data_IF_961264914053
#
_entry.id   IF_961264914053
#
_cell.length_a   1.000
_cell.length_b   1.000
_cell.length_c   1.000
_cell.angle_alpha   90.00
_cell.angle_beta   90.00
_cell.angle_gamma   90.00
#
_symmetry.space_group_name_H-M   'P 1'
#
loop_
_entity.id
_entity.type
_entity.pdbx_description
1 polymer ?
#
# COMPACT_ATOMS: atom_id res chain seq x y z
N UNK A 1 -7.12 27.53 29.40
CA UNK A 1 -6.77 27.92 28.23
C UNK A 1 -5.13 28.20 27.56
N UNK A 2 -3.87 27.61 27.66
CA UNK A 2 -3.38 28.05 27.25
C UNK A 2 -2.84 27.49 26.08
N UNK A 3 -2.43 28.81 24.87
CA UNK A 3 -1.98 28.64 23.43
C UNK A 3 -0.71 28.47 23.62
N UNK A 4 -0.10 27.20 23.10
CA UNK A 4 1.32 26.89 22.94
C UNK A 4 1.36 27.23 21.30
N UNK A 5 1.98 28.21 20.76
CA UNK A 5 2.41 28.44 19.31
C UNK A 5 4.17 28.45 19.08
N UNK A 6 3.89 27.55 18.07
CA UNK A 6 5.33 26.48 17.60
C UNK A 6 5.96 27.85 16.90
N UNK A 7 6.51 28.75 16.70
CA UNK A 7 7.14 29.77 15.80
C UNK A 7 8.35 28.27 15.10
N UNK A 8 8.36 28.14 13.87
CA UNK A 8 9.67 28.08 12.85
C UNK A 8 10.54 28.63 12.80
N UNK A 9 11.77 28.18 13.20
CA UNK A 9 13.23 28.96 12.79
C UNK A 9 13.34 29.61 11.27
N UNK A 10 13.73 30.84 11.61
CA UNK A 10 13.77 32.26 10.62
C UNK A 10 14.49 31.18 9.01
N UNK A 11 15.11 29.94 8.88
CA UNK A 11 15.57 30.03 7.70
C UNK A 11 14.70 29.34 7.24
N UNK A 12 13.23 29.63 6.76
CA UNK A 12 12.64 28.71 5.88
C UNK A 12 11.86 30.01 4.95
N UNK A 13 12.13 31.06 5.04
CA UNK A 13 11.53 32.21 4.12
C UNK A 13 12.07 32.73 2.99
N UNK A 14 13.15 32.00 2.45
CA UNK A 14 13.86 32.35 1.46
C UNK A 14 14.52 31.49 0.20
N UNK A 15 13.58 30.15 0.27
CA UNK A 15 14.23 28.70 -1.46
C UNK A 15 13.00 28.89 -2.42
N UNK A 16 13.27 28.50 -3.65
CA UNK A 16 12.06 27.90 -4.27
C UNK A 16 10.92 26.86 -4.12
N UNK A 17 10.22 27.16 -4.20
CA UNK A 17 9.04 25.86 -4.43
C UNK A 17 9.30 24.49 -4.87
N UNK A 18 10.28 24.11 -5.32
CA UNK A 18 10.17 22.64 -6.25
C UNK A 18 11.34 21.84 -5.76
N UNK A 19 12.00 21.84 -4.61
CA UNK A 19 13.06 21.00 -4.39
C UNK A 19 13.08 19.69 -2.93
N UNK A 20 13.32 18.49 -3.48
CA UNK A 20 12.99 17.99 -2.49
C UNK A 20 14.79 17.64 -2.54
N UNK A 21 14.65 17.48 -1.07
CA UNK A 21 15.97 17.37 -0.21
C UNK A 21 15.44 16.41 0.52
N UNK A 22 16.46 14.92 0.39
CA UNK A 22 16.40 13.86 1.42
C UNK A 22 17.73 14.24 2.13
N UNK A 23 17.56 14.75 3.21
CA UNK A 23 18.69 14.76 4.27
C UNK A 23 19.19 13.21 4.25
N UNK A 24 20.46 12.82 4.15
CA UNK A 24 21.08 11.74 4.26
C UNK A 24 22.57 11.39 4.47
N UNK A 25 22.50 12.77 5.84
CA UNK A 25 23.49 12.51 6.58
C UNK A 25 23.00 12.75 8.13
N UNK A 26 23.00 11.60 8.98
CA UNK A 26 22.93 11.86 9.97
C UNK A 26 24.90 11.45 10.09
N UNK A 27 25.72 12.53 11.05
CA UNK A 27 26.98 12.33 11.03
C UNK A 27 27.30 11.90 12.33
N UNK A 28 27.98 10.90 12.52
CA UNK A 28 28.61 10.39 13.93
C UNK A 28 29.66 11.47 14.75
N UNK A 29 29.64 11.72 15.86
CA UNK A 29 29.83 12.85 16.93
C UNK A 29 31.31 12.25 16.66
N UNK A 30 31.92 13.11 15.92
CA UNK A 30 33.46 13.31 16.50
C UNK A 30 34.32 13.39 17.97
N UNK A 31 34.19 12.33 19.35
CA UNK A 31 35.11 12.39 20.13
C UNK A 31 36.50 11.91 19.86
N UNK A 32 37.40 12.49 19.77
CA UNK A 32 39.17 11.98 20.59
C UNK A 32 38.99 11.32 21.59
N UNK A 33 39.14 10.42 21.37
CA UNK A 33 39.79 9.19 22.47
C UNK A 33 40.01 7.69 22.26
N UNK A 34 41.53 7.13 21.66
CA UNK A 34 42.37 5.96 21.11
C UNK A 34 42.03 5.12 22.54
N UNK A 35 40.80 3.76 22.13
CA UNK A 35 40.73 2.88 22.79
C UNK A 35 39.15 2.11 22.86
N UNK A 36 39.26 1.19 21.92
CA UNK A 36 38.14 0.05 21.86
C UNK A 36 37.12 -0.28 20.23
N UNK A 37 38.33 -0.60 19.48
CA UNK A 37 37.89 -1.10 18.03
C UNK A 37 37.60 -2.54 18.26
N UNK A 38 36.24 -2.57 19.17
CA UNK A 38 34.92 -3.26 18.72
C UNK A 38 34.12 -2.53 17.40
N UNK A 39 34.67 -2.20 16.58
CA UNK A 39 33.59 -1.58 15.40
C UNK A 39 32.00 -2.17 15.32
N UNK A 40 30.84 -2.03 15.76
CA UNK A 40 29.96 -2.09 15.69
C UNK A 40 29.20 -0.98 14.51
N UNK A 41 29.48 -1.82 13.59
CA UNK A 41 29.60 -1.16 12.29
C UNK A 41 27.50 -1.15 12.12
N UNK A 42 27.64 0.66 11.63
CA UNK A 42 25.83 0.76 12.22
C UNK A 42 25.43 0.01 10.76
N UNK A 43 24.59 -0.59 10.98
CA UNK A 43 23.59 -1.68 9.64
C UNK A 43 22.32 -0.65 9.56
N UNK A 44 22.68 -0.40 8.03
CA UNK A 44 21.70 0.30 7.50
C UNK A 44 20.51 -0.33 6.55
N UNK A 45 19.64 0.18 6.79
CA UNK A 45 18.44 -0.61 6.26
C UNK A 45 17.64 0.41 5.12
N UNK A 46 16.53 0.05 4.33
CA UNK A 46 15.88 0.15 2.93
C UNK A 46 14.51 0.16 3.58
N UNK A 47 13.56 1.25 3.98
CA UNK A 47 11.91 0.92 3.88
C UNK A 47 11.69 1.72 2.63
N UNK A 48 10.98 1.87 1.96
CA UNK A 48 10.42 2.12 0.45
C UNK A 48 8.54 2.15 1.19
N UNK A 49 8.57 3.45 1.19
CA UNK A 49 7.29 3.84 1.51
C UNK A 49 6.23 4.48 0.28
N UNK A 50 5.61 3.85 0.05
CA UNK A 50 4.89 3.83 -1.29
C UNK A 50 3.40 4.14 -1.01
N UNK A 51 2.95 5.52 -1.85
CA UNK A 51 1.55 5.85 -1.52
C UNK A 51 0.56 4.98 -2.10
N UNK A 52 -0.34 5.34 -2.78
CA UNK A 52 -1.64 4.68 -3.23
C UNK A 52 -1.31 4.06 -4.50
N UNK A 53 -1.75 2.59 -3.61
CA UNK A 53 -1.35 1.71 -5.36
C UNK A 53 -2.30 1.32 -6.33
N UNK A 54 -2.68 1.92 -7.23
CA UNK A 54 -4.09 1.66 -7.86
C UNK A 54 -3.44 1.03 -9.08
N UNK A 55 -4.41 -0.36 -9.34
CA UNK A 55 -4.21 -1.05 -10.45
C UNK A 55 -5.29 -1.69 -11.15
N UNK A 56 -6.51 -0.32 -10.98
CA UNK A 56 -7.96 -0.89 -11.30
C UNK A 56 -7.87 0.08 -12.72
N UNK A 57 -9.05 -0.09 -13.13
CA UNK A 57 -9.70 0.66 -14.39
C UNK A 57 -9.09 0.62 -15.49
N UNK A 58 -8.27 1.69 -15.94
CA UNK A 58 -7.31 1.88 -17.35
C UNK A 58 -6.02 0.78 -17.27
N UNK A 59 -5.41 0.77 -16.20
CA UNK A 59 -4.29 0.09 -15.67
C UNK A 59 -4.51 -1.83 -16.04
N UNK A 60 -5.94 -2.04 -15.13
CA UNK A 60 -6.54 -3.46 -15.47
C UNK A 60 -7.08 -3.63 -17.17
N UNK A 61 -7.41 -2.85 -17.59
CA UNK A 61 -7.58 -2.75 -18.95
C UNK A 61 -6.27 -2.95 -20.06
N UNK A 62 -5.34 -2.44 -19.59
CA UNK A 62 -3.62 -2.54 -20.03
C UNK A 62 -3.15 -3.91 -20.09
N UNK A 63 -3.24 -4.31 -18.04
CA UNK A 63 -2.71 -5.56 -17.68
C UNK A 63 -3.02 -7.16 -18.87
N UNK A 64 -2.29 -8.09 -18.71
CA UNK A 64 -2.63 -9.15 -19.38
C UNK A 64 -3.75 -9.70 -19.33
N UNK A 65 -4.51 -9.61 -17.91
CA UNK A 65 -5.89 -9.79 -17.24
C UNK A 65 -6.13 -9.04 -16.62
N UNK A 66 -7.62 -8.93 -17.43
CA UNK A 66 -8.27 -7.69 -17.13
C UNK A 66 -10.08 -8.02 -17.01
N UNK A 67 -10.66 -7.48 -16.27
CA UNK A 67 -11.97 -8.00 -16.11
C UNK A 67 -12.72 -6.97 -16.97
N UNK A 68 -12.48 -5.43 -17.05
CA UNK A 68 -12.88 -4.81 -18.61
C UNK A 68 -13.00 -5.41 -19.70
N UNK A 69 -12.09 -6.58 -19.92
CA UNK A 69 -11.92 -7.72 -21.13
C UNK A 69 -12.61 -8.94 -21.19
N UNK A 70 -12.96 -9.01 -19.78
CA UNK A 70 -12.94 -10.65 -19.49
C UNK A 70 -14.89 -10.48 -19.65
N UNK A 71 -15.14 -9.35 -18.48
CA UNK A 71 -16.86 -9.60 -18.48
C UNK A 71 -16.60 -7.65 -18.19
N UNK A 72 -16.90 -7.40 -19.83
CA UNK A 72 -17.50 -5.88 -20.38
C UNK A 72 -18.66 -5.15 -19.48
N UNK A 73 -19.19 -6.04 -19.17
CA UNK A 73 -20.94 -5.74 -18.85
C UNK A 73 -20.78 -5.91 -17.46
N UNK A 74 -19.76 -5.64 -16.73
CA UNK A 74 -19.38 -5.49 -15.32
C UNK A 74 -18.19 -4.31 -15.34
N UNK A 75 -18.13 -3.29 -16.13
CA UNK A 75 -17.21 -2.27 -16.01
C UNK A 75 -18.18 -1.59 -16.57
N UNK A 76 -18.29 -0.02 -15.91
CA UNK A 76 -19.37 1.14 -15.79
C UNK A 76 -18.57 1.46 -16.13
N UNK A 77 -17.45 1.64 -16.62
CA UNK A 77 -16.54 2.98 -17.25
C UNK A 77 -16.02 2.69 -18.88
N UNK A 78 -16.56 1.39 -19.56
CA UNK A 78 -15.83 1.31 -20.52
C UNK A 78 -14.47 1.23 -21.02
N UNK A 79 -13.43 0.69 -19.69
CA UNK A 79 -11.47 1.23 -19.53
C UNK A 79 -11.53 0.46 -20.53
N UNK A 80 -11.88 -0.74 -21.21
CA UNK A 80 -11.33 -1.49 -22.16
C UNK A 80 -11.20 -0.99 -23.60
N UNK A 81 -12.71 -0.43 -23.68
CA UNK A 81 -12.77 0.81 -25.06
C UNK A 81 -11.90 2.04 -25.12
N UNK A 82 -11.69 2.40 -23.91
CA UNK A 82 -11.37 3.60 -23.80
C UNK A 82 -9.54 3.86 -23.89
N UNK A 83 -8.82 1.85 -23.23
CA UNK A 83 -8.01 1.84 -24.04
C UNK A 83 -7.62 1.58 -25.14
N UNK A 84 -8.56 0.97 -25.56
CA UNK A 84 -8.27 0.44 -27.17
C UNK A 84 -8.36 1.69 -28.07
N UNK A 85 -9.39 2.52 -28.45
CA UNK A 85 -9.82 3.82 -29.23
C UNK A 85 -8.73 5.24 -28.80
N UNK A 86 -8.52 5.19 -27.40
CA UNK A 86 -7.55 6.68 -27.23
C UNK A 86 -6.13 5.76 -26.75
N UNK A 87 -6.14 5.23 -25.93
CA UNK A 87 -4.72 5.33 -25.10
C UNK A 87 -3.91 3.95 -26.26
N UNK A 88 -3.92 3.14 -27.05
CA UNK A 88 -3.24 2.30 -27.62
C UNK A 88 -3.25 2.53 -29.06
N UNK A 89 -3.81 3.24 -29.37
CA UNK A 89 -3.91 4.61 -30.70
C UNK A 89 -2.91 5.61 -30.49
N UNK A 90 -2.62 6.22 -29.62
CA UNK A 90 -1.58 7.16 -29.51
C UNK A 90 -0.36 6.46 -29.05
N UNK A 91 -0.35 5.65 -28.32
CA UNK A 91 0.82 5.03 -27.39
C UNK A 91 0.61 3.33 -27.90
N UNK A 92 1.27 2.77 -29.19
CA UNK A 92 0.97 1.35 -29.62
C UNK A 92 2.27 0.37 -28.70
N UNK A 93 2.77 1.11 -28.11
CA UNK A 93 3.97 0.89 -27.30
C UNK A 93 3.34 -0.30 -25.68
N UNK A 94 1.74 0.39 -25.59
CA UNK A 94 1.63 -0.48 -24.33
C UNK A 94 1.09 -1.41 -24.80
N UNK A 95 0.85 -2.11 -25.58
CA UNK A 95 0.01 -3.46 -25.98
C UNK A 95 1.24 -4.14 -25.61
N UNK A 96 2.34 -3.76 -25.24
CA UNK A 96 3.46 -4.83 -24.41
C UNK A 96 3.07 -4.91 -23.22
N UNK A 97 2.39 -4.20 -22.78
CA UNK A 97 2.01 -4.14 -20.83
C UNK A 97 2.23 -5.18 -20.25
N UNK A 98 2.86 -5.22 -19.22
CA UNK A 98 2.67 -6.67 -18.49
C UNK A 98 2.80 -6.02 -16.89
N UNK A 99 2.88 -6.96 -16.07
CA UNK A 99 2.88 -6.86 -14.71
C UNK A 99 4.12 -6.19 -13.82
N UNK A 100 5.22 -6.15 -14.71
CA UNK A 100 6.28 -4.78 -14.23
C UNK A 100 5.96 -3.69 -14.99
N UNK A 101 4.83 -3.52 -16.08
CA UNK A 101 4.99 -1.69 -16.27
C UNK A 101 4.07 -0.98 -15.93
N UNK A 102 3.20 -1.26 -14.20
CA UNK A 102 3.15 -0.27 -13.43
C UNK A 102 4.16 0.53 -12.92
N UNK A 103 4.97 -0.19 -12.77
CA UNK A 103 6.20 0.20 -12.26
C UNK A 103 7.27 1.08 -12.85
N UNK A 104 7.75 0.35 -14.01
CA UNK A 104 9.06 1.47 -14.88
C UNK A 104 10.24 0.91 -14.27
N UNK A 105 10.36 1.95 -14.35
CA UNK A 105 11.74 2.44 -13.33
C UNK A 105 11.86 1.97 -11.98
N UNK A 106 11.17 1.99 -11.23
CA UNK A 106 10.63 1.75 -9.89
C UNK A 106 11.22 0.29 -9.62
N UNK A 107 11.03 -0.39 -10.69
CA UNK A 107 11.38 -1.92 -10.42
C UNK A 107 12.48 -2.77 -9.57
N UNK A 108 13.74 -1.62 -9.72
CA UNK A 108 14.81 -2.12 -9.19
C UNK A 108 15.03 -1.38 -8.00
N UNK A 109 13.85 -0.45 -7.87
CA UNK A 109 14.33 0.25 -5.98
C UNK A 109 13.23 -0.54 -5.03
N UNK A 110 12.35 -1.39 -5.78
CA UNK A 110 11.58 -1.74 -4.67
C UNK A 110 11.99 -3.29 -4.56
N UNK A 111 13.15 -4.18 -5.48
CA UNK A 111 14.08 -5.24 -5.48
C UNK A 111 14.80 -4.76 -4.49
N UNK A 112 15.46 -3.79 -4.43
CA UNK A 112 17.00 -3.32 -3.67
C UNK A 112 16.35 -3.18 -2.12
N UNK A 113 15.35 -2.54 -1.85
CA UNK A 113 14.41 -2.27 -0.61
C UNK A 113 14.61 -3.79 -0.09
N UNK A 114 14.62 -2.85 1.61
CA UNK A 114 14.72 -4.79 2.89
C UNK A 114 12.93 -4.57 2.71
N UNK A 115 12.07 -3.53 3.09
CA UNK A 115 11.20 -3.70 3.37
C UNK A 115 10.37 -2.76 2.40
N UNK A 116 9.21 -2.85 1.75
CA UNK A 116 8.10 -2.18 0.72
C UNK A 116 6.97 -2.20 1.48
N UNK A 117 6.38 -0.98 1.76
CA UNK A 117 5.31 -0.70 2.68
C UNK A 117 3.86 -0.15 1.21
N UNK A 118 2.87 -0.41 1.06
CA UNK A 118 2.20 0.53 0.10
C UNK A 118 1.12 1.00 0.65
N UNK A 119 0.01 1.76 0.15
CA UNK A 119 -1.36 2.02 0.64
C UNK A 119 -2.18 1.27 -0.81
N UNK A 120 -2.77 -0.14 -0.60
CA UNK A 120 -3.32 -0.73 -1.82
C UNK A 120 -4.88 0.11 -2.18
N UNK A 121 -5.26 1.08 -2.81
CA UNK A 121 -6.26 1.86 -3.44
C UNK A 121 -7.25 0.94 -4.08
N UNK A 122 -6.73 -0.71 -4.13
CA UNK A 122 -7.73 -0.91 -5.19
C UNK A 122 -8.19 -2.74 -4.79
N UNK A 123 -9.33 -2.98 -5.12
CA UNK A 123 -10.01 -4.11 -4.54
C UNK A 123 -9.33 -5.55 -5.51
N UNK A 124 -8.66 -6.68 -4.98
CA UNK A 124 -8.31 -7.82 -6.17
C UNK A 124 -9.52 -8.47 -5.82
N UNK A 125 -10.08 -8.98 -6.86
CA UNK A 125 -11.80 -9.05 -7.14
C UNK A 125 -12.26 -9.16 -8.12
N UNK A 126 -12.79 -10.52 -8.34
CA UNK A 126 -14.10 -10.88 -9.27
C UNK A 126 -15.29 -10.65 -9.14
N UNK A 127 -15.85 -10.08 -8.07
CA UNK A 127 -17.08 -9.89 -7.48
C UNK A 127 -17.69 -8.63 -8.43
N UNK A 128 -18.55 -8.86 -8.88
CA UNK A 128 -19.09 -8.11 -9.82
C UNK A 128 -20.71 -6.84 -8.57
N UNK A 129 -20.45 -7.25 -7.35
CA UNK A 129 -21.29 -6.96 -6.44
C UNK A 129 -21.01 -5.56 -5.99
N UNK A 130 -20.87 -4.18 -6.29
CA UNK A 130 -20.78 -3.14 -5.75
C UNK A 130 -21.28 -2.49 -4.85
N UNK A 131 -20.14 -1.92 -3.69
CA UNK A 131 -21.01 -0.71 -2.53
C UNK A 131 -21.80 0.37 -2.91
N UNK A 132 -23.45 0.03 -2.79
CA UNK A 132 -24.07 1.13 -3.01
C UNK A 132 -23.76 2.40 -3.44
N UNK A 133 -24.16 3.12 -4.03
CA UNK A 133 -24.19 4.67 -4.16
C UNK A 133 -22.96 5.36 -4.08
N UNK A 134 -21.71 4.29 -4.57
CA UNK A 134 -20.41 5.43 -4.76
C UNK A 134 -20.23 5.56 -5.54
N UNK A 135 -19.19 6.86 -6.01
CA UNK A 135 -19.06 7.37 -6.97
C UNK A 135 -18.22 6.72 -8.32
N UNK A 136 -16.82 5.99 -7.20
CA UNK A 136 -16.26 5.69 -8.10
C UNK A 136 -15.74 4.45 -7.22
N UNK A 137 -15.46 3.35 -7.98
CA UNK A 137 -15.00 1.47 -7.48
C UNK A 137 -14.36 0.94 -8.31
N UNK A 138 -12.97 0.80 -7.32
CA UNK A 138 -11.64 0.39 -7.90
C UNK A 138 -11.62 -1.06 -7.63
N UNK A 139 -11.61 -2.09 -9.18
CA UNK A 139 -10.78 -3.53 -8.33
C UNK A 139 -10.09 -3.91 -9.84
N UNK A 140 -9.16 -4.38 -9.56
CA UNK A 140 -8.43 -5.14 -10.58
C UNK A 140 -8.76 -7.05 -10.52
N UNK A 141 -8.37 -7.58 -11.64
CA UNK A 141 -8.57 -8.83 -11.53
C UNK A 141 -7.25 -9.30 -10.50
N UNK A 142 -7.76 -10.38 -9.73
CA UNK A 142 -6.54 -11.53 -8.66
C UNK A 142 -5.21 -11.01 -9.04
N UNK A 143 -5.30 -12.25 -10.14
CA UNK A 143 -4.43 -12.25 -10.78
C UNK A 143 -3.57 -11.28 -11.32
N UNK A 144 -3.91 -10.18 -11.03
CA UNK A 144 -3.08 -8.90 -10.91
C UNK A 144 -2.07 -8.44 -9.86
N UNK A 145 -2.32 -9.31 -8.72
CA UNK A 145 -1.42 -9.66 -7.53
C UNK A 145 0.19 -9.51 -8.15
N UNK A 146 0.27 -10.50 -9.32
CA UNK A 146 1.26 -10.15 -10.03
C UNK A 146 2.70 -9.20 -9.89
N UNK A 147 1.68 -8.18 -10.56
CA UNK A 147 1.94 -6.55 -10.51
C UNK A 147 2.85 -6.35 -8.85
N UNK A 148 2.42 -6.81 -7.90
CA UNK A 148 3.29 -6.89 -6.59
C UNK A 148 4.44 -7.88 -6.27
N UNK A 149 3.93 -9.19 -6.65
CA UNK A 149 4.37 -10.23 -6.92
C UNK A 149 5.88 -10.52 -7.45
N UNK A 150 6.07 -9.90 -8.52
CA UNK A 150 7.02 -9.85 -9.67
C UNK A 150 7.74 -8.73 -9.87
N UNK A 151 7.38 -7.29 -8.60
CA UNK A 151 8.60 -6.79 -7.99
C UNK A 151 9.21 -6.97 -7.02
N UNK A 152 8.74 -8.30 -5.95
CA UNK A 152 9.24 -8.88 -5.02
C UNK A 152 8.39 -8.97 -3.84
N UNK A 153 7.60 -7.86 -4.03
CA UNK A 153 6.76 -7.86 -2.50
C UNK A 153 6.32 -9.21 -1.79
N UNK A 154 6.01 -10.65 -2.51
CA UNK A 154 5.74 -11.95 -2.01
C UNK A 154 6.89 -12.63 -1.49
N UNK A 155 8.34 -11.87 -1.69
CA UNK A 155 9.56 -13.02 -1.33
C UNK A 155 10.07 -12.37 0.36
N UNK A 156 10.20 -13.32 1.34
CA UNK A 156 10.80 -13.30 2.63
C UNK A 156 9.97 -12.36 3.50
N UNK A 157 8.69 -12.03 3.80
CA UNK A 157 8.22 -11.05 4.36
C UNK A 157 8.58 -10.01 4.41
N UNK A 158 8.90 -9.07 3.10
CA UNK A 158 9.45 -7.96 2.99
C UNK A 158 8.39 -6.94 2.21
N UNK A 159 7.18 -7.34 2.32
CA UNK A 159 6.27 -6.95 1.43
C UNK A 159 4.73 -6.46 2.02
N UNK A 160 4.68 -5.40 2.43
CA UNK A 160 3.10 -5.03 3.23
C UNK A 160 2.63 -4.35 2.26
N UNK A 161 0.80 -4.24 2.52
CA UNK A 161 -0.31 -3.31 1.76
C UNK A 161 -1.09 -3.18 3.22
N UNK A 162 -1.45 -1.49 3.33
CA UNK A 162 -2.44 -0.81 4.04
C UNK A 162 -3.76 -1.30 2.95
N UNK A 163 -4.54 -2.22 3.92
CA UNK A 163 -5.84 -2.26 3.48
C UNK A 163 -7.07 -1.36 4.15
N UNK A 164 -6.90 -0.61 5.14
CA UNK A 164 -7.27 0.52 5.95
C UNK A 164 -7.08 2.02 4.66
N UNK A 165 -7.92 2.05 3.88
CA UNK A 165 -8.33 2.96 2.79
C UNK A 165 -9.69 3.17 2.39
N UNK A 166 -9.64 4.15 1.98
CA UNK A 166 -11.11 4.01 1.40
C UNK A 166 -12.04 3.40 0.13
N UNK A 167 -11.30 2.49 -0.73
CA UNK A 167 -11.35 1.95 -1.45
C UNK A 167 -11.68 0.16 -1.54
N UNK A 168 -11.25 -0.09 -0.18
CA UNK A 168 -11.33 -1.90 0.58
C UNK A 168 -12.57 -2.40 -0.11
N UNK A 169 -13.87 -1.44 0.39
CA UNK A 169 -15.11 -2.31 0.22
C UNK A 169 -15.94 -1.73 -0.61
N UNK A 170 -15.43 -1.11 -1.76
CA UNK A 170 -15.87 -0.71 -3.06
C UNK A 170 -16.59 -2.03 -3.96
N UNK A 171 -16.38 -3.17 -3.29
CA UNK A 171 -16.96 -4.43 -3.88
C UNK A 171 -17.38 -5.48 -2.89
N UNK A 172 -17.99 -4.18 -2.02
CA UNK A 172 -18.58 -5.10 -0.76
C UNK A 172 -17.21 -5.81 -0.18
N UNK A 173 -17.75 -6.67 1.14
CA UNK A 173 -17.73 -7.63 1.90
C UNK A 173 -16.92 -9.05 0.76
N UNK A 174 -17.46 -9.22 0.26
CA UNK A 174 -17.18 -10.43 -0.80
C UNK A 174 -15.66 -9.79 -1.59
N UNK A 175 -15.99 -9.12 -1.74
CA UNK A 175 -14.51 -8.44 -2.70
C UNK A 175 -13.52 -8.26 -1.98
N UNK A 176 -13.60 -7.89 -0.48
CA UNK A 176 -12.44 -7.58 0.63
C UNK A 176 -12.13 -8.88 1.22
N UNK A 177 -13.14 -10.34 1.23
CA UNK A 177 -12.38 -11.10 1.45
C UNK A 177 -11.79 -11.78 0.35
N UNK A 178 -12.06 -11.40 -0.78
CA UNK A 178 -11.31 -11.95 -2.21
C UNK A 178 -9.90 -11.42 -2.19
N UNK A 179 -9.86 -10.18 -1.75
CA UNK A 179 -8.36 -9.16 -1.67
C UNK A 179 -7.63 -9.89 -0.45
N UNK A 180 -8.33 -10.21 0.48
CA UNK A 180 -7.24 -10.83 1.76
C UNK A 180 -6.95 -11.80 1.18
N UNK A 181 -7.96 -12.67 0.96
CA UNK A 181 -7.17 -14.50 0.40
C UNK A 181 -6.08 -14.06 -0.56
N UNK A 182 -6.21 -13.03 -1.62
CA UNK A 182 -5.02 -13.14 -2.80
C UNK A 182 -3.66 -12.93 -2.28
N UNK A 183 -3.87 -12.18 -1.34
CA UNK A 183 -2.79 -11.16 -0.83
C UNK A 183 -2.33 -12.34 0.25
N UNK A 184 -3.14 -13.18 1.13
CA UNK A 184 -2.34 -13.89 1.56
C UNK A 184 -1.65 -15.34 0.80
N UNK A 185 -2.60 -15.90 0.10
CA UNK A 185 -2.11 -17.16 -0.98
C UNK A 185 -0.92 -16.14 -1.67
N UNK A 186 -0.28 -15.37 -1.63
CA UNK A 186 0.62 -14.86 -2.06
C UNK A 186 1.91 -14.06 -1.43
N UNK A 187 1.69 -14.17 -0.19
CA UNK A 187 2.56 -14.20 1.09
C UNK A 187 2.65 -12.58 1.24
N UNK A 188 2.29 -12.13 0.42
CA UNK A 188 1.59 -10.23 1.11
C UNK A 188 1.39 -10.36 2.55
N UNK A 189 2.37 -9.09 2.78
CA UNK A 189 1.71 -8.94 4.72
C UNK A 189 0.66 -7.85 4.55
N UNK A 190 -0.26 -7.57 5.33
CA UNK A 190 -1.42 -7.05 5.33
C UNK A 190 -1.77 -6.20 6.53
N UNK A 191 -2.46 -4.91 6.91
CA UNK A 191 -3.53 -4.73 8.14
C UNK A 191 -4.27 -4.07 7.45
N UNK A 192 -5.07 -3.41 8.07
CA UNK A 192 -6.34 -2.79 7.74
C UNK A 192 -7.94 -3.31 7.96
N UNK A 193 -7.79 -4.55 7.17
CA UNK A 193 -8.39 -5.47 6.82
C UNK A 193 -8.67 -6.97 7.06
N UNK A 194 -9.48 -7.84 7.08
CA UNK A 194 -9.00 -9.61 7.63
C UNK A 194 -10.35 -10.23 7.24
N UNK A 195 -10.22 -11.73 7.63
CA UNK A 195 -11.22 -12.54 7.61
C UNK A 195 -12.49 -12.00 9.22
N UNK A 196 -11.83 -11.83 9.60
CA UNK A 196 -12.50 -11.43 11.01
C UNK A 196 -12.17 -9.91 11.45
N UNK A 197 -13.09 -9.82 12.85
CA UNK A 197 -12.57 -8.50 13.28
C UNK A 197 -10.88 -8.60 14.27
N UNK A 198 -10.69 -9.20 14.77
CA UNK A 198 -9.77 -9.53 15.49
C UNK A 198 -8.67 -9.46 13.88
N UNK A 199 -8.46 -10.38 13.20
CA UNK A 199 -7.74 -10.44 11.82
C UNK A 199 -7.61 -9.01 11.12
N UNK A 200 -8.84 -7.69 11.35
CA UNK A 200 -8.86 -6.72 10.49
C UNK A 200 -7.79 -5.93 11.84
N UNK A 201 -8.12 -6.06 12.96
CA UNK A 201 -7.39 -5.29 14.12
C UNK A 201 -6.01 -5.77 14.20
N UNK A 202 -5.49 -6.70 13.61
CA UNK A 202 -4.22 -7.03 13.87
C UNK A 202 -3.40 -6.56 12.93
N UNK A 203 -1.64 -6.20 13.27
CA UNK A 203 -1.01 -6.09 12.35
C UNK A 203 -0.44 -7.10 11.37
N UNK A 204 0.26 -6.31 10.57
CA UNK A 204 0.56 -7.06 9.41
C UNK A 204 2.22 -7.03 10.08
N UNK A 205 2.48 -8.30 9.50
CA UNK A 205 4.57 -8.71 10.24
C UNK A 205 5.38 -8.88 9.37
N UNK A 206 6.08 -7.58 9.31
CA UNK A 206 6.84 -7.75 8.55
C UNK A 206 8.41 -8.46 9.09
N UNK A 207 9.46 -9.51 8.28
CA UNK A 207 10.68 -9.74 9.11
C UNK A 207 11.98 -8.55 8.18
N UNK A 208 12.41 -8.47 8.93
CA UNK A 208 13.87 -7.71 8.26
C UNK A 208 15.11 -8.46 8.69
N UNK A 209 15.66 -9.40 8.17
CA UNK A 209 16.96 -9.55 7.70
C UNK A 209 16.74 -11.15 9.10
N UNK A 210 15.53 -11.40 8.62
CA UNK A 210 15.58 -12.56 10.29
C UNK A 210 15.39 -12.15 11.51
N UNK A 211 15.91 -11.14 11.97
CA UNK A 211 16.31 -10.71 13.42
C UNK A 211 15.54 -9.35 13.95
N UNK A 212 15.15 -9.03 12.94
CA UNK A 212 13.88 -8.14 13.15
C UNK A 212 12.81 -8.37 12.64
N UNK A 213 11.46 -7.64 13.58
CA UNK A 213 10.52 -8.09 13.73
C UNK A 213 9.38 -6.45 13.19
N UNK A 214 8.90 -6.09 12.34
CA UNK A 214 8.33 -4.78 12.29
C UNK A 214 6.45 -4.88 12.29
N UNK A 215 5.87 -4.22 12.77
CA UNK A 215 4.73 -4.57 13.42
C UNK A 215 4.60 -3.22 12.76
N UNK A 216 2.81 -3.51 11.31
CA UNK A 216 2.57 -2.50 10.79
C UNK A 216 0.83 -2.48 11.30
N UNK A 217 0.67 -1.12 11.56
CA UNK A 217 -1.00 -1.24 12.09
C UNK A 217 -1.53 -0.27 10.96
N UNK A 218 -2.94 -0.63 10.61
CA UNK A 218 -3.57 0.26 9.54
C UNK A 218 -5.23 0.41 9.82
N UNK A 219 -5.36 1.56 10.19
CA UNK A 219 -6.72 2.17 10.33
C UNK A 219 -7.61 3.26 9.10
N UNK A 220 -8.67 3.23 9.00
CA UNK A 220 -9.29 4.36 8.38
C UNK A 220 -10.11 5.13 8.89
N UNK A 221 -10.35 6.41 8.60
CA UNK A 221 -11.65 7.24 9.79
C UNK A 221 -12.70 7.42 8.60
N UNK A 222 -12.60 7.07 7.22
CA UNK A 222 -13.20 7.10 6.21
C UNK A 222 -13.66 5.88 4.97
N UNK A 223 -14.85 5.47 4.60
CA UNK A 223 -16.44 6.03 4.59
C UNK A 223 -16.61 5.63 6.10
N UNK A 224 -17.51 6.54 6.62
CA UNK A 224 -17.90 5.94 7.98
C UNK A 224 -19.14 5.32 7.75
N UNK A 225 -19.80 4.70 6.49
CA UNK A 225 -20.55 3.95 6.21
C UNK A 225 -20.55 2.27 6.32
N UNK A 226 -18.94 2.29 6.12
CA UNK A 226 -18.24 1.12 6.44
C UNK A 226 -18.05 0.72 7.68
N UNK A 227 -17.98 1.76 8.62
CA UNK A 227 -18.08 1.27 10.39
C UNK A 227 -18.36 -0.11 10.72
N UNK A 228 -19.81 -0.51 10.20
CA UNK A 228 -20.71 -1.87 10.50
C UNK A 228 -19.89 -3.32 9.84
N UNK A 229 -18.65 -3.23 8.80
CA UNK A 229 -17.89 -3.91 7.96
C UNK A 229 -16.65 -4.22 9.34
N UNK A 230 -17.01 -5.45 10.37
CA UNK A 230 -16.20 -6.12 11.33
C UNK A 230 -14.80 -6.29 10.35
N UNK A 231 -14.69 -7.03 9.37
CA UNK A 231 -13.40 -7.10 8.80
C UNK A 231 -12.60 -5.83 8.13
N UNK A 232 -13.12 -4.60 8.14
CA UNK A 232 -12.30 -3.67 8.01
C UNK A 232 -12.03 -2.57 9.59
N UNK A 233 -11.06 -2.56 8.76
CA UNK A 233 -10.24 -1.69 10.74
C UNK A 233 -10.70 -0.19 10.87
N UNK A 234 -12.11 0.28 10.89
CA UNK A 234 -12.08 1.54 11.27
C UNK A 234 -11.37 2.49 12.32
N UNK A 235 -11.05 3.32 12.37
CA UNK A 235 -10.95 4.42 13.61
C UNK A 235 -11.82 3.83 14.59
N UNK A 236 -12.87 4.25 14.47
CA UNK A 236 -14.22 3.86 15.44
C UNK A 236 -14.27 2.58 16.04
N UNK A 237 -14.06 1.68 15.58
CA UNK A 237 -13.98 0.09 15.59
C UNK A 237 -12.75 -0.27 16.91
N UNK A 238 -11.97 0.20 17.09
CA UNK A 238 -10.88 0.44 17.88
C UNK A 238 -11.23 1.01 19.26
N UNK A 239 -11.54 0.00 20.12
CA UNK A 239 -11.18 0.64 21.61
C UNK A 239 -9.77 0.06 21.58
N UNK A 240 -8.91 0.53 21.39
CA UNK A 240 -7.29 0.25 22.44
C UNK A 240 -7.81 -0.23 23.55
N UNK A 241 -6.76 -1.55 23.63
CA UNK A 241 -6.56 -1.81 24.99
C UNK A 241 -5.58 -0.95 25.41
N UNK A 242 -6.70 -0.13 26.63
CA UNK A 242 -5.49 0.65 27.33
C UNK A 242 -4.13 -0.20 28.12
N UNK A 243 -3.47 0.81 28.42
CA UNK A 243 -2.44 0.11 28.89
C UNK A 243 -3.23 -0.54 30.73
N UNK A 244 -3.14 -2.72 30.74
CA UNK A 244 -3.35 -3.13 31.42
C UNK A 244 -2.49 -2.10 33.16
N UNK A 245 -3.61 -1.69 33.88
CA UNK A 245 -2.52 -1.55 35.09
C UNK A 245 -2.29 -2.69 35.64
N UNK A 246 -0.95 -2.90 35.87
CA UNK A 246 -0.34 -4.22 36.37
C UNK A 246 -0.84 -4.25 38.01
N UNK A 247 -1.19 -4.87 38.69
CA UNK A 247 -1.22 -5.28 39.99
C UNK A 247 -0.51 -6.25 40.41
#
# INVERSE_FOLDING_TARGET
MTKTTLELPSFFKSLPRNTLWLDNTIRPNMSTHASDQQGNDAQTFTLLLLGDLMIGRLIDALLPTSIARQSPESDPEDAAHTVDTYILRRSPELKSYNYLSPWGNAVDLVRRSDLVLANLETALTTTQKKWPDKVFNYRSHTANIRCLTEVGMGMGGKGYVSLANNHTLDWCKEGLLETVQTLADNHIELAGAGRTKDEAAAPGILRLREKWTVKCWSFADHPADWKRVHEFNSKQNTTLPGPSAGD
#
